data_IF_531140063811
#
_entry.id   IF_531140063811
#
_cell.length_a   1.000
_cell.length_b   1.000
_cell.length_c   1.000
_cell.angle_alpha   90.00
_cell.angle_beta   90.00
_cell.angle_gamma   90.00
#
_symmetry.space_group_name_H-M   'P 1'
#
loop_
_entity.id
_entity.type
_entity.pdbx_description
1 polymer ?
#
# COMPACT_ATOMS: atom_id res chain seq x y z
N UNK A 1 -32.48 3.91 -20.37
CA UNK A 1 -30.69 4.03 -20.45
C UNK A 1 -30.03 3.05 -19.01
N UNK A 2 -29.53 2.24 -19.10
CA UNK A 2 -28.29 1.55 -18.11
C UNK A 2 -26.96 2.12 -18.39
N UNK A 3 -26.58 2.89 -17.90
CA UNK A 3 -25.36 3.53 -17.46
C UNK A 3 -24.05 2.84 -17.15
N UNK A 4 -23.28 2.00 -17.26
CA UNK A 4 -22.57 1.11 -16.82
C UNK A 4 -20.96 2.42 -16.46
N UNK A 5 -21.57 1.95 -15.14
CA UNK A 5 -20.61 3.16 -14.17
C UNK A 5 -19.15 2.50 -14.70
N UNK A 6 -18.31 2.78 -14.80
CA UNK A 6 -17.03 2.49 -15.45
C UNK A 6 -16.08 2.83 -14.46
N UNK A 7 -15.82 2.25 -13.09
CA UNK A 7 -14.85 2.35 -12.16
C UNK A 7 -13.80 2.71 -12.65
N UNK A 8 -13.55 3.80 -12.33
CA UNK A 8 -12.58 5.10 -12.95
C UNK A 8 -11.01 4.30 -12.06
N UNK A 9 -10.04 4.09 -12.19
CA UNK A 9 -8.79 4.16 -11.00
C UNK A 9 -8.33 5.17 -11.73
N UNK A 10 -7.75 5.68 -10.09
CA UNK A 10 -6.49 6.98 -9.99
C UNK A 10 -5.75 6.35 -9.38
N UNK A 11 -4.67 7.03 -9.60
CA UNK A 11 -3.61 6.67 -9.69
C UNK A 11 -2.98 7.52 -9.01
N UNK A 12 -2.07 7.37 -7.76
CA UNK A 12 -1.57 8.71 -7.34
C UNK A 12 0.25 8.08 -7.07
N UNK A 13 1.01 8.99 -7.45
CA UNK A 13 2.43 8.85 -7.16
C UNK A 13 2.60 9.94 -5.84
N UNK A 14 3.64 9.26 -4.99
CA UNK A 14 4.48 9.88 -4.23
C UNK A 14 6.13 10.12 -3.99
N UNK A 15 6.26 11.11 -4.08
CA UNK A 15 7.86 11.43 -4.22
C UNK A 15 8.42 11.29 -2.61
N UNK A 16 9.20 10.66 -2.69
CA UNK A 16 10.35 10.04 -0.83
C UNK A 16 11.38 11.19 -1.49
N UNK A 17 11.55 12.42 -0.38
CA UNK A 17 12.87 12.66 -0.26
C UNK A 17 13.96 11.58 -0.20
N UNK A 18 15.21 12.43 -0.83
CA UNK A 18 16.09 11.78 -0.71
C UNK A 18 16.85 10.83 0.37
N UNK A 19 16.55 12.13 1.72
CA UNK A 19 17.41 11.46 2.77
C UNK A 19 16.48 10.38 3.25
N UNK A 20 15.37 10.07 3.00
CA UNK A 20 14.60 8.88 3.53
C UNK A 20 14.98 7.36 2.61
N UNK A 21 16.13 7.54 1.35
CA UNK A 21 15.77 6.67 0.68
C UNK A 21 16.66 5.23 1.48
N UNK A 22 17.39 5.30 2.23
CA UNK A 22 17.69 4.22 2.77
C UNK A 22 17.44 3.75 3.62
N UNK A 23 16.35 4.13 4.12
CA UNK A 23 15.15 3.47 5.14
C UNK A 23 13.90 3.11 3.96
N UNK A 24 13.53 3.63 3.09
CA UNK A 24 12.54 2.79 2.08
C UNK A 24 13.27 1.87 1.34
N UNK A 25 14.23 2.15 0.79
CA UNK A 25 15.34 1.00 -0.03
C UNK A 25 14.89 -0.34 0.59
N UNK A 26 14.99 -0.96 2.02
CA UNK A 26 14.24 -2.15 2.35
C UNK A 26 13.06 -2.80 1.33
N UNK A 27 12.14 -1.85 1.29
CA UNK A 27 10.53 -2.27 1.01
C UNK A 27 10.22 -1.70 -1.06
N UNK A 28 11.78 -1.64 -1.34
CA UNK A 28 11.28 -1.75 -2.92
C UNK A 28 10.97 -2.70 -3.46
N UNK A 29 9.99 -2.74 -4.22
CA UNK A 29 9.71 -4.24 -4.93
C UNK A 29 9.11 -5.30 -4.23
N UNK A 30 9.05 -5.15 -2.86
CA UNK A 30 7.99 -6.23 -2.52
C UNK A 30 6.42 -5.83 -2.31
N UNK A 31 5.88 -6.46 -1.74
CA UNK A 31 4.60 -6.49 -1.65
C UNK A 31 4.27 -6.25 -0.05
N UNK A 32 3.59 -4.99 -0.10
CA UNK A 32 3.51 -4.18 1.29
C UNK A 32 1.55 -4.30 1.47
N UNK A 33 1.31 -4.38 2.49
CA UNK A 33 0.18 -4.12 3.15
C UNK A 33 0.09 -2.34 3.55
N UNK A 34 -1.17 -1.85 2.88
CA UNK A 34 -1.62 -0.08 3.04
C UNK A 34 -2.61 -0.07 3.56
N UNK A 35 -2.36 0.64 4.89
CA UNK A 35 -3.18 1.66 5.49
C UNK A 35 -3.45 2.72 5.75
N UNK A 36 -4.56 3.54 5.30
CA UNK A 36 -4.93 4.44 5.49
C UNK A 36 -5.31 4.91 6.67
N UNK A 37 -5.15 5.94 7.07
CA UNK A 37 -5.76 6.48 8.51
C UNK A 37 -5.73 8.04 8.22
N UNK A 38 -6.84 9.01 8.55
CA UNK A 38 -6.98 10.08 8.76
C UNK A 38 -6.54 10.69 10.12
N UNK A 39 -5.59 11.54 10.36
CA UNK A 39 -5.30 12.14 11.89
C UNK A 39 -6.20 13.39 11.61
N UNK A 40 -7.23 13.76 12.39
CA UNK A 40 -7.98 15.29 12.61
C UNK A 40 -8.46 15.67 11.31
N UNK A 41 -8.60 17.33 11.28
CA UNK A 41 -9.42 17.42 9.89
C UNK A 41 -8.09 17.42 8.42
N UNK A 42 -7.36 17.40 8.74
CA UNK A 42 -6.28 17.80 7.23
C UNK A 42 -5.27 16.85 6.94
N UNK A 43 -4.83 15.56 7.90
CA UNK A 43 -3.51 14.93 7.88
C UNK A 43 -3.85 13.49 7.65
N UNK A 44 -3.31 12.89 6.21
CA UNK A 44 -3.64 11.48 6.13
C UNK A 44 -2.63 10.78 6.43
N UNK A 45 -2.06 9.73 6.87
CA UNK A 45 -1.42 8.75 7.75
C UNK A 45 -1.28 7.94 6.32
N UNK A 46 -0.23 7.21 5.86
CA UNK A 46 -0.52 6.19 4.83
C UNK A 46 0.95 4.78 5.49
N UNK A 47 0.12 4.32 6.35
CA UNK A 47 1.12 3.04 6.92
C UNK A 47 1.29 1.86 6.13
N UNK A 48 2.68 1.43 5.37
CA UNK A 48 2.98 0.49 4.64
C UNK A 48 4.27 -0.76 5.66
N UNK A 49 2.77 -1.67 5.66
CA UNK A 49 3.85 -3.01 6.36
C UNK A 49 4.38 -4.06 5.14
N UNK A 50 5.30 -4.71 5.40
CA UNK A 50 5.72 -6.11 4.82
C UNK A 50 4.48 -6.64 4.70
N UNK A 51 4.31 -7.75 3.99
CA UNK A 51 2.92 -8.31 4.13
C UNK A 51 3.94 -9.99 4.60
N UNK A 52 3.16 -10.74 5.99
CA UNK A 52 3.67 -11.68 6.84
C UNK A 52 3.58 -12.58 5.50
N UNK A 53 4.81 -13.43 5.09
CA UNK A 53 4.51 -14.34 4.09
C UNK A 53 3.54 -15.79 4.72
N UNK A 54 2.53 -15.72 4.72
CA UNK A 54 1.41 -16.57 5.25
C UNK A 54 2.01 -17.57 4.03
N UNK A 55 2.51 -18.60 3.58
CA UNK A 55 2.82 -19.50 3.42
C UNK A 55 2.17 -20.45 4.06
N UNK A 56 1.09 -20.72 3.49
CA UNK A 56 0.68 -21.27 4.74
C UNK A 56 0.78 -22.87 4.25
N UNK A 57 0.88 -23.48 5.50
CA UNK A 57 1.91 -24.75 5.69
C UNK A 57 0.66 -25.73 5.13
N UNK A 58 0.89 -25.88 3.87
CA UNK A 58 -0.14 -27.39 3.10
C UNK A 58 0.39 -28.60 3.60
N UNK A 59 -0.46 -28.46 4.79
CA UNK A 59 -0.63 -29.87 5.46
C UNK A 59 -1.23 -30.83 4.23
N UNK A 60 -0.85 -31.26 3.53
CA UNK A 60 -0.88 -32.44 2.19
C UNK A 60 -1.63 -33.39 3.15
N UNK A 61 -2.84 -34.26 3.10
CA UNK A 61 -2.98 -35.15 3.53
C UNK A 61 -1.94 -36.66 2.95
#
# INVERSE_FOLDING_TARGET
>A
MGGKSVYQYEHLSVGIPIKFHETVEPFVGKDLDMNVKTEGKSKIVIVLKPRENVSANRNTP
#
